data_IF_391294691886
#
_entry.id   IF_391294691886
#
_cell.length_a   1.000
_cell.length_b   1.000
_cell.length_c   1.000
_cell.angle_alpha   90.00
_cell.angle_beta   90.00
_cell.angle_gamma   90.00
#
_symmetry.space_group_name_H-M   'P 1'
#
loop_
_entity.id
_entity.type
_entity.pdbx_description
1 polymer ?
#
# COMPACT_ATOMS: atom_id res chain seq x y z
N UNK A 1 -2.03 -11.82 14.06
CA UNK A 1 -0.87 -11.35 14.44
C UNK A 1 0.48 -12.27 14.34
N UNK A 2 0.27 -13.16 15.04
CA UNK A 2 1.09 -14.29 15.31
C UNK A 2 1.61 -14.59 14.16
N UNK A 3 1.09 -15.15 12.86
CA UNK A 3 1.74 -15.80 11.66
C UNK A 3 2.65 -14.74 11.25
N UNK A 4 2.22 -13.44 11.44
CA UNK A 4 3.37 -12.30 10.72
C UNK A 4 4.71 -12.28 11.95
N UNK A 5 4.61 -12.13 13.25
CA UNK A 5 5.49 -11.91 14.01
C UNK A 5 6.03 -13.17 13.92
N UNK A 6 5.90 -14.57 13.88
CA UNK A 6 6.21 -16.03 14.00
C UNK A 6 7.21 -16.10 12.74
N UNK A 7 6.88 -14.39 11.51
CA UNK A 7 7.49 -14.78 10.62
C UNK A 7 6.84 -15.90 9.24
N UNK A 8 5.98 -16.44 9.38
CA UNK A 8 4.83 -17.20 8.69
C UNK A 8 4.76 -16.96 7.42
N UNK A 9 4.67 -15.19 7.48
CA UNK A 9 3.53 -14.51 6.14
C UNK A 9 4.40 -13.40 6.41
N UNK A 10 5.01 -12.83 4.89
CA UNK A 10 5.43 -11.55 4.84
C UNK A 10 4.56 -11.04 4.00
N UNK A 11 3.86 -9.80 4.66
CA UNK A 11 2.92 -8.97 3.54
C UNK A 11 3.19 -8.29 3.00
N UNK A 12 4.91 -7.79 2.66
CA UNK A 12 5.30 -6.87 2.03
C UNK A 12 5.28 -6.58 0.78
N UNK A 13 5.12 -8.01 -0.16
CA UNK A 13 4.76 -8.23 -1.42
C UNK A 13 3.52 -7.26 -1.78
N UNK A 14 2.52 -7.40 -1.00
CA UNK A 14 1.44 -6.83 -1.53
C UNK A 14 1.56 -4.97 -1.57
N UNK A 15 2.26 -4.31 -0.94
CA UNK A 15 2.05 -3.03 -1.47
C UNK A 15 2.86 -2.57 -2.19
N UNK A 16 1.84 -2.28 -3.27
CA UNK A 16 2.36 -2.10 -4.69
C UNK A 16 3.11 -0.41 -4.61
N UNK A 17 2.38 0.32 -4.14
CA UNK A 17 2.69 1.85 -3.82
C UNK A 17 2.65 2.11 -2.79
N UNK A 18 3.97 3.18 -2.15
CA UNK A 18 3.63 4.29 -1.27
C UNK A 18 3.78 5.02 -1.49
N UNK A 19 3.18 6.04 -0.84
CA UNK A 19 2.79 7.64 -1.09
C UNK A 19 2.70 8.68 0.42
N UNK A 20 3.17 9.66 -0.01
CA UNK A 20 2.91 10.74 1.29
C UNK A 20 1.44 11.55 1.25
N UNK A 21 1.14 11.83 2.09
CA UNK A 21 -0.27 12.22 2.75
C UNK A 21 -1.39 12.94 1.61
N UNK A 22 -0.26 14.32 1.19
CA UNK A 22 -1.09 15.08 0.03
C UNK A 22 -1.28 14.19 -1.39
N UNK A 23 -0.55 13.14 -1.64
CA UNK A 23 -0.99 12.07 -2.67
C UNK A 23 -2.28 11.63 -2.41
N UNK A 24 -2.77 11.50 -1.11
CA UNK A 24 -3.93 10.64 -1.61
C UNK A 24 -5.24 10.52 -2.40
N UNK A 25 -5.72 11.42 -2.79
CA UNK A 25 -6.25 12.05 -3.54
C UNK A 25 -6.78 10.98 -5.13
N UNK A 26 -5.01 11.60 -5.55
CA UNK A 26 -4.99 10.75 -6.50
C UNK A 26 -4.40 9.31 -6.67
N UNK A 27 -3.40 8.71 -5.50
CA UNK A 27 -3.44 7.41 -5.33
C UNK A 27 -5.02 7.19 -5.48
N UNK A 28 -6.25 7.29 -4.54
CA UNK A 28 -7.23 6.73 -4.33
C UNK A 28 -7.98 6.08 -6.08
N UNK A 29 -7.32 7.46 -7.18
CA UNK A 29 -8.09 6.89 -8.49
C UNK A 29 -7.28 5.97 -9.04
N UNK A 30 -6.06 6.05 -9.06
CA UNK A 30 -5.18 5.04 -9.26
C UNK A 30 -5.63 3.46 -8.61
N UNK A 31 -5.82 3.21 -7.15
CA UNK A 31 -6.42 2.39 -7.16
C UNK A 31 -8.06 1.76 -7.23
N UNK A 32 -8.82 2.78 -7.34
CA UNK A 32 -10.36 2.52 -7.60
C UNK A 32 -10.18 2.08 -9.46
N UNK A 33 -9.43 2.56 -10.19
CA UNK A 33 -8.87 2.29 -11.41
C UNK A 33 -8.69 1.28 -12.09
N UNK A 34 -7.48 0.56 -10.76
CA UNK A 34 -6.57 -0.62 -11.11
C UNK A 34 -5.76 -0.27 -12.01
N UNK A 35 -5.15 1.12 -12.25
CA UNK A 35 -4.28 1.63 -13.10
C UNK A 35 -3.10 1.31 -12.49
N UNK A 36 -1.56 0.40 -13.16
CA UNK A 36 -0.55 0.61 -12.92
C UNK A 36 -0.15 -0.57 -11.93
N UNK A 37 -0.77 -1.41 -12.01
CA UNK A 37 -0.68 -2.85 -11.44
C UNK A 37 -1.26 -2.57 -9.70
N UNK A 38 -2.16 -1.26 -9.87
CA UNK A 38 -1.70 -1.19 -7.76
C UNK A 38 -3.02 -2.24 -7.73
N UNK A 39 -2.62 -2.36 -6.65
CA UNK A 39 -3.20 -3.53 -5.23
C UNK A 39 -3.30 -3.37 -3.98
N UNK A 40 -2.35 -2.46 -3.60
CA UNK A 40 -2.69 -1.67 -2.44
C UNK A 40 -1.28 -0.89 -1.88
N UNK A 41 -2.17 0.37 -1.69
CA UNK A 41 -1.60 2.10 -1.70
C UNK A 41 -1.39 1.71 -0.01
N UNK A 42 -0.31 2.55 0.41
CA UNK A 42 -0.22 2.33 1.91
C UNK A 42 0.54 4.39 1.88
N UNK A 43 -0.42 4.53 2.87
CA UNK A 43 0.43 6.24 2.45
C UNK A 43 1.09 6.51 4.38
N UNK A 44 2.47 7.25 3.71
CA UNK A 44 3.50 7.42 4.97
C UNK A 44 2.91 9.07 5.27
N UNK A 45 2.71 8.97 6.59
CA UNK A 45 1.88 10.65 6.83
C UNK A 45 3.75 11.67 7.05
N UNK A 46 5.27 11.10 7.03
CA UNK A 46 6.22 11.46 7.61
C UNK A 46 6.67 11.07 6.27
N UNK A 47 6.72 11.00 5.01
CA UNK A 47 7.35 10.66 3.67
C UNK A 47 7.64 11.84 3.31
#
# INVERSE_FOLDING_TARGET
MNLIIEGKIDPSFLTTHRIGFEAGPAAYRTFRDKEDGCVKVVIRPNG
#
